data_IF_816051112371
#
_entry.id   IF_816051112371
#
_cell.length_a   1.000
_cell.length_b   1.000
_cell.length_c   1.000
_cell.angle_alpha   90.00
_cell.angle_beta   90.00
_cell.angle_gamma   90.00
#
_symmetry.space_group_name_H-M   'P 1'
#
loop_
_entity.id
_entity.type
_entity.pdbx_description
1 polymer ?
#
# COMPACT_ATOMS: atom_id res chain seq x y z
N UNK A 1 -0.53 -18.67 10.70
CA UNK A 1 -0.46 -18.15 9.27
C UNK A 1 -0.82 -16.72 8.84
N UNK A 2 0.35 -15.94 9.09
CA UNK A 2 -0.47 -14.23 9.03
C UNK A 2 -1.07 -14.14 7.03
N UNK A 3 -2.25 -13.70 6.81
CA UNK A 3 -2.91 -13.58 5.65
C UNK A 3 -2.01 -12.94 5.09
N UNK A 4 -2.45 -13.62 3.58
CA UNK A 4 -1.02 -12.28 3.12
C UNK A 4 -1.51 -11.00 2.41
N UNK A 5 -3.06 -10.84 2.80
CA UNK A 5 -3.69 -9.73 2.55
C UNK A 5 -3.35 -8.64 3.71
N UNK A 6 -3.10 -9.02 4.71
CA UNK A 6 -2.91 -8.65 5.69
C UNK A 6 -1.09 -8.27 5.86
N UNK A 7 -0.38 -9.14 5.61
CA UNK A 7 0.57 -8.48 5.39
C UNK A 7 1.01 -7.35 4.03
N UNK A 8 0.27 -7.42 3.21
CA UNK A 8 -0.13 -6.61 2.06
C UNK A 8 -0.26 -4.73 2.34
N UNK A 9 -1.42 -5.26 3.51
CA UNK A 9 -1.59 -4.14 3.81
C UNK A 9 -0.93 -3.25 4.95
N UNK A 10 -0.44 -4.14 5.91
CA UNK A 10 0.40 -3.88 6.65
C UNK A 10 1.93 -3.43 6.08
N UNK A 11 2.56 -3.62 4.91
CA UNK A 11 3.27 -3.42 4.54
C UNK A 11 3.28 -1.91 3.99
N UNK A 12 2.39 -2.00 2.91
CA UNK A 12 1.94 -0.25 2.80
C UNK A 12 1.66 0.39 3.62
N UNK A 13 1.14 0.16 4.85
CA UNK A 13 0.72 1.19 5.82
C UNK A 13 1.94 1.48 6.48
N UNK A 14 2.99 0.68 7.33
CA UNK A 14 3.87 0.89 7.49
C UNK A 14 5.36 1.30 6.73
N UNK A 15 5.67 1.08 5.64
CA UNK A 15 6.74 1.18 4.93
C UNK A 15 6.29 2.41 4.34
N UNK A 16 5.21 2.52 3.39
CA UNK A 16 4.95 3.26 2.57
C UNK A 16 4.30 4.40 3.06
N UNK A 17 3.06 4.42 4.16
CA UNK A 17 2.08 5.52 4.07
C UNK A 17 2.81 6.12 5.41
N UNK A 18 2.70 5.53 6.41
CA UNK A 18 3.44 6.25 7.26
C UNK A 18 4.73 7.10 7.47
N UNK A 19 6.17 6.52 6.71
CA UNK A 19 6.85 7.66 6.61
C UNK A 19 6.51 8.87 5.40
N UNK A 20 5.24 8.73 4.51
CA UNK A 20 4.94 9.57 3.46
C UNK A 20 3.91 10.77 4.93
N UNK A 21 3.45 10.30 5.37
CA UNK A 21 2.83 10.98 6.65
C UNK A 21 3.44 11.68 7.29
N UNK A 22 4.91 11.64 7.80
CA UNK A 22 5.79 11.64 8.57
C UNK A 22 6.70 13.16 7.84
N UNK A 23 7.08 12.76 6.81
CA UNK A 23 7.08 14.32 5.69
C UNK A 23 6.29 15.55 5.75
N UNK A 24 4.93 15.10 6.37
CA UNK A 24 4.20 16.30 6.54
C UNK A 24 3.42 15.79 5.25
N UNK A 25 3.49 15.08 4.43
CA UNK A 25 2.25 15.28 3.40
C UNK A 25 0.99 14.29 3.43
N UNK A 26 -0.28 14.41 3.34
CA UNK A 26 -1.56 14.05 3.15
C UNK A 26 -1.89 12.96 2.87
N UNK A 27 -3.23 11.78 3.25
CA UNK A 27 -2.88 10.58 2.63
C UNK A 27 -3.54 11.17 1.62
N UNK A 28 -4.51 12.21 1.38
CA UNK A 28 -5.03 12.23 -0.06
C UNK A 28 -3.91 12.48 -1.14
N UNK A 29 -2.29 13.50 -0.66
CA UNK A 29 -1.34 13.54 -1.44
C UNK A 29 -0.84 11.99 -1.88
N UNK A 30 -0.62 10.74 -0.80
CA UNK A 30 -0.74 9.63 -0.86
C UNK A 30 -0.99 8.92 -2.49
N UNK A 31 -2.12 8.74 -2.05
CA UNK A 31 -3.64 8.56 -3.15
C UNK A 31 -3.16 8.72 -4.40
N UNK A 32 -3.62 10.23 -4.70
CA UNK A 32 -3.40 10.79 -5.87
C UNK A 32 -1.81 10.41 -6.65
N UNK A 33 -0.79 10.55 -5.95
CA UNK A 33 0.65 9.76 -6.10
C UNK A 33 0.31 8.64 -6.72
N UNK A 34 -0.27 7.57 -5.86
CA UNK A 34 0.02 6.59 -6.31
C UNK A 34 -1.68 6.40 -7.44
N UNK A 35 -2.11 7.12 -7.60
CA UNK A 35 -2.90 6.51 -8.82
C UNK A 35 -4.69 5.36 -8.61
N UNK A 36 -4.77 6.34 -7.28
CA UNK A 36 -5.81 5.84 -6.91
C UNK A 36 -6.58 6.50 -5.58
N UNK A 37 -7.60 6.67 -5.17
CA UNK A 37 -8.91 7.00 -4.41
C UNK A 37 -8.27 7.08 -3.03
N UNK A 38 -8.29 7.80 -2.14
CA UNK A 38 -8.18 8.08 -0.81
C UNK A 38 -9.04 7.25 -0.28
N UNK A 39 -10.27 6.94 -0.45
CA UNK A 39 -10.92 5.92 0.17
C UNK A 39 -10.11 4.47 0.21
N UNK A 40 -9.26 4.00 -0.76
CA UNK A 40 -8.91 2.82 -0.56
C UNK A 40 -7.39 2.71 0.33
N UNK A 41 -6.90 3.78 0.41
CA UNK A 41 -5.69 4.20 1.25
C UNK A 41 -6.59 4.09 2.81
N UNK A 42 -7.43 4.39 2.69
CA UNK A 42 -8.35 4.40 4.12
C UNK A 42 -8.77 2.95 4.57
N UNK A 43 -9.20 1.86 3.35
CA UNK A 43 -9.20 0.70 3.81
C UNK A 43 -8.21 -0.17 4.02
N UNK A 44 -6.62 0.13 3.45
CA UNK A 44 -5.58 -0.65 3.38
C UNK A 44 -4.69 -0.22 5.11
N UNK A 45 -5.51 1.03 5.03
CA UNK A 45 -4.53 1.26 6.68
C UNK A 45 -5.43 1.13 7.76
N UNK A 46 -7.11 0.50 7.56
CA UNK A 46 -8.23 0.45 9.15
C UNK A 46 -8.51 -1.04 8.85
N UNK A 47 -8.01 -1.71 7.15
CA UNK A 47 -9.23 -2.81 7.20
C UNK A 47 -7.39 -4.03 7.30
N UNK A 48 -6.94 -4.51 8.36
CA UNK A 48 -5.84 -5.31 8.39
C UNK A 48 -6.18 -6.47 6.99
N UNK A 49 -7.08 -6.99 7.29
CA UNK A 49 -7.44 -7.97 5.81
C UNK A 49 -8.20 -7.41 4.50
N UNK A 50 -7.40 -6.37 4.24
CA UNK A 50 -8.56 -5.87 2.99
C UNK A 50 -7.90 -6.82 1.79
N UNK A 51 -8.91 -7.50 0.86
CA UNK A 51 -8.75 -7.96 -0.70
C UNK A 51 -8.51 -6.64 -1.33
N UNK A 52 -7.15 -6.00 -1.49
CA UNK A 52 -6.96 -4.85 -1.97
C UNK A 52 -6.95 -5.96 -4.02
N UNK A 53 -8.01 -5.38 -4.99
CA UNK A 53 -7.64 -5.89 -5.68
C UNK A 53 -6.00 -5.72 -6.59
N UNK A 54 -5.66 -6.57 -7.80
CA UNK A 54 -4.91 -6.55 -8.12
C UNK A 54 -4.00 -5.62 -9.43
N UNK A 55 -5.07 -5.27 -9.68
CA UNK A 55 -4.88 -3.63 -10.47
C UNK A 55 -4.37 -2.49 -9.84
N UNK A 56 -5.40 -2.20 -8.27
CA UNK A 56 -4.85 -1.60 -7.52
C UNK A 56 -3.76 -1.49 -6.44
N UNK A 57 -2.83 -2.60 -6.72
CA UNK A 57 -1.79 -2.94 -5.62
C UNK A 57 -0.21 -2.62 -6.96
N UNK A 58 -0.70 -3.35 -8.20
CA UNK A 58 0.11 -2.65 -9.45
C UNK A 58 0.22 -1.51 -9.71
N UNK A 59 -0.60 -0.77 -9.78
CA UNK A 59 -0.74 0.67 -9.40
C UNK A 59 0.11 1.51 -8.21
N UNK A 60 -0.06 0.99 -7.32
CA UNK A 60 0.54 1.71 -5.85
C UNK A 60 1.88 1.26 -6.30
N UNK A 61 2.16 -0.21 -6.82
CA UNK A 61 3.60 -1.04 -6.74
C UNK A 61 4.70 0.57 -8.04
N UNK A 62 4.15 0.53 -8.92
CA UNK A 62 4.44 1.34 -10.44
C UNK A 62 4.85 2.78 -9.74
N UNK A 63 3.84 2.92 -9.01
CA UNK A 63 4.07 4.45 -8.69
C UNK A 63 5.62 4.39 -7.76
N UNK A 64 6.23 3.49 -7.04
CA UNK A 64 7.30 3.21 -6.62
C UNK A 64 8.40 2.75 -7.59
N UNK A 65 8.07 2.06 -8.36
CA UNK A 65 8.92 1.89 -9.44
C UNK A 65 9.61 0.48 -9.31
N UNK A 66 9.04 -0.73 -8.53
CA UNK A 66 8.65 -1.96 -8.37
C UNK A 66 7.70 -2.53 -9.33
N UNK A 67 8.11 -3.85 -9.32
CA UNK A 67 7.74 -4.88 -9.76
C UNK A 67 6.53 -5.87 -8.72
N UNK A 68 5.51 -6.51 -9.09
CA UNK A 68 4.83 -6.79 -8.09
C UNK A 68 5.14 -7.86 -7.44
N UNK A 69 6.66 -8.79 -8.73
CA UNK A 69 7.14 -9.99 -8.14
C UNK A 69 8.13 -9.48 -6.86
N UNK A 70 8.81 -8.08 -7.43
CA UNK A 70 9.86 -7.45 -5.85
C UNK A 70 8.65 -7.18 -5.03
N UNK A 71 7.57 -6.10 -4.76
CA UNK A 71 6.80 -6.48 -4.04
C UNK A 71 6.27 -7.69 -3.03
N UNK A 72 6.15 -8.91 -3.52
CA UNK A 72 6.19 -9.72 -2.97
C UNK A 72 7.07 -10.17 -2.29
N UNK A 73 8.46 -10.28 -2.75
CA UNK A 73 9.99 -10.59 -2.21
C UNK A 73 9.93 -9.58 -1.13
N UNK A 74 9.33 -8.25 -0.76
CA UNK A 74 9.48 -7.57 0.10
C UNK A 74 8.48 -7.68 1.46
N UNK A 75 7.84 -8.72 1.30
CA UNK A 75 6.44 -8.72 2.29
C UNK A 75 6.62 -9.74 2.87
N UNK A 76 7.91 -10.96 1.92
CA UNK A 76 8.19 -12.36 3.10
C UNK A 76 8.97 -11.62 3.32
N UNK A 77 10.28 -10.90 3.56
CA UNK A 77 11.05 -10.87 4.24
C UNK A 77 10.82 -10.66 5.44
#
# INVERSE_FOLDING_TARGET
>A
MTDINEKICLYITKKWLIPWLQEGKSQNSFAKNHGVEESTIRKIKSEETYRIPVETLFKICEARKISLSDFFKLINE
#
